data_IF_656007593340
#
_entry.id   IF_656007593340
#
_cell.length_a   1.000
_cell.length_b   1.000
_cell.length_c   1.000
_cell.angle_alpha   90.00
_cell.angle_beta   90.00
_cell.angle_gamma   90.00
#
_symmetry.space_group_name_H-M   'P 1'
#
loop_
_entity.id
_entity.type
_entity.pdbx_description
1 polymer ?
#
# COMPACT_ATOMS: atom_id res chain seq x y z
N UNK A 1 8.27 -15.57 -2.00
CA UNK A 1 8.65 -14.80 -0.38
C UNK A 1 9.11 -13.29 -0.93
N UNK A 2 8.50 -12.48 -0.47
CA UNK A 2 8.43 -10.84 -0.68
C UNK A 2 9.44 -10.18 0.28
N UNK A 3 9.86 -10.97 0.95
CA UNK A 3 10.75 -10.26 2.67
C UNK A 3 11.46 -9.51 2.56
N UNK A 4 12.45 -9.21 1.57
CA UNK A 4 13.02 -8.11 1.52
C UNK A 4 12.76 -6.82 1.40
N UNK A 5 11.82 -6.45 0.10
CA UNK A 5 10.91 -5.39 -0.01
C UNK A 5 10.07 -4.92 1.09
N UNK A 6 9.55 -5.65 1.39
CA UNK A 6 8.29 -5.69 3.03
C UNK A 6 9.43 -5.01 3.99
N UNK A 7 10.42 -6.19 4.65
CA UNK A 7 11.11 -5.50 5.29
C UNK A 7 11.83 -3.76 5.51
N UNK A 8 11.99 -3.65 3.99
CA UNK A 8 12.72 -2.27 4.02
C UNK A 8 11.41 -1.32 3.72
N UNK A 9 10.05 -1.73 3.40
CA UNK A 9 9.02 -0.54 3.55
C UNK A 9 8.47 -0.36 5.09
N UNK A 10 8.64 -1.23 5.69
CA UNK A 10 8.53 -1.93 7.22
C UNK A 10 9.55 -0.35 8.09
N UNK A 11 10.81 -0.57 7.56
CA UNK A 11 11.81 0.25 8.30
C UNK A 11 12.17 1.37 7.71
N UNK A 12 11.55 1.68 6.60
CA UNK A 12 11.43 3.41 6.28
C UNK A 12 10.22 3.68 6.90
N UNK A 13 8.81 2.95 6.59
CA UNK A 13 7.92 3.62 7.95
C UNK A 13 7.82 3.69 9.25
N UNK A 14 8.86 2.85 10.06
CA UNK A 14 9.31 2.85 11.68
C UNK A 14 10.37 4.09 11.74
N UNK A 15 10.94 4.01 10.54
CA UNK A 15 11.77 5.90 10.87
C UNK A 15 11.20 6.92 10.17
N UNK A 16 10.22 6.96 9.78
CA UNK A 16 9.18 8.24 9.38
C UNK A 16 8.16 8.38 10.27
N UNK A 17 7.73 7.25 11.14
CA UNK A 17 6.98 7.37 12.00
C UNK A 17 8.11 8.00 13.18
N UNK A 18 9.28 7.94 13.63
CA UNK A 18 9.92 8.47 14.56
C UNK A 18 10.77 9.75 14.34
N UNK A 19 10.85 10.19 12.84
CA UNK A 19 11.43 11.04 12.54
C UNK A 19 11.14 12.45 13.51
N UNK A 20 9.59 12.27 13.34
CA UNK A 20 9.05 13.71 13.95
C UNK A 20 9.38 14.13 15.34
N UNK A 21 10.02 12.89 16.10
CA UNK A 21 10.34 12.82 17.47
C UNK A 21 11.67 13.58 17.48
N UNK A 22 12.21 13.77 16.29
CA UNK A 22 13.54 14.96 16.28
C UNK A 22 13.29 16.14 16.96
N UNK A 23 12.08 16.70 17.20
CA UNK A 23 11.70 18.13 16.87
C UNK A 23 12.42 18.47 18.54
N UNK A 24 12.34 17.26 19.28
CA UNK A 24 12.63 17.41 20.65
C UNK A 24 14.37 17.89 20.99
N UNK A 25 15.10 17.11 19.98
CA UNK A 25 16.43 16.81 19.78
C UNK A 25 17.01 18.47 19.02
N UNK A 26 16.27 18.74 18.08
CA UNK A 26 16.72 19.54 16.82
C UNK A 26 15.71 20.47 16.00
N UNK A 27 15.56 21.81 16.00
CA UNK A 27 14.94 22.86 14.94
C UNK A 27 15.60 23.24 14.27
N UNK A 28 15.41 23.43 12.95
CA UNK A 28 16.50 24.80 11.98
C UNK A 28 15.51 25.60 10.98
N UNK A 29 14.57 26.41 11.99
CA UNK A 29 13.80 27.18 11.38
C UNK A 29 14.14 27.96 9.73
N UNK A 30 15.66 27.97 9.22
CA UNK A 30 15.62 28.95 8.40
C UNK A 30 16.14 27.47 7.58
N UNK A 31 16.20 26.76 7.38
CA UNK A 31 16.41 25.74 6.29
C UNK A 31 14.94 25.33 5.50
N UNK A 32 13.83 25.46 5.76
CA UNK A 32 12.77 25.07 4.91
C UNK A 32 12.85 26.52 3.91
N UNK A 33 12.99 27.27 4.32
CA UNK A 33 13.60 28.75 3.37
C UNK A 33 14.76 28.95 2.66
N UNK A 34 15.80 27.68 2.66
CA UNK A 34 16.77 27.75 1.71
C UNK A 34 16.75 27.10 0.31
N UNK A 35 17.55 27.30 -0.35
CA UNK A 35 17.88 26.88 -1.84
C UNK A 35 17.62 24.88 -1.59
N UNK A 36 18.74 24.63 -0.43
CA UNK A 36 18.73 23.30 -0.02
C UNK A 36 17.12 22.48 0.24
N UNK A 37 16.51 23.23 1.12
CA UNK A 37 15.51 22.95 1.65
C UNK A 37 14.03 23.11 0.44
N UNK A 38 14.36 24.36 -0.80
CA UNK A 38 13.86 24.27 -1.40
C UNK A 38 13.66 23.11 -2.33
N UNK A 39 14.89 22.56 -3.14
CA UNK A 39 15.48 21.24 -3.71
C UNK A 39 14.38 19.99 -2.99
N UNK A 40 15.22 20.00 -1.74
CA UNK A 40 14.30 19.10 -1.31
C UNK A 40 12.59 19.14 -1.29
N UNK A 41 11.78 20.19 -0.82
CA UNK A 41 10.45 20.36 -0.75
C UNK A 41 9.79 19.67 -2.23
N UNK A 42 11.08 20.38 -3.29
CA UNK A 42 10.71 19.87 -5.03
C UNK A 42 10.57 18.70 -5.04
N UNK A 43 11.86 17.64 -4.75
CA UNK A 43 11.51 16.33 -4.63
C UNK A 43 10.32 15.93 -3.95
N UNK A 44 9.96 16.21 -2.69
CA UNK A 44 9.01 15.59 -1.78
C UNK A 44 7.84 15.68 -3.05
N UNK A 45 7.56 16.75 -3.28
CA UNK A 45 6.50 17.24 -4.31
C UNK A 45 6.18 16.12 -5.48
N UNK A 46 7.43 16.16 -6.08
CA UNK A 46 7.50 15.26 -7.33
C UNK A 46 7.48 13.64 -6.93
N UNK A 47 7.75 13.18 -5.64
CA UNK A 47 7.38 11.73 -5.09
C UNK A 47 5.75 11.97 -4.83
N UNK A 48 5.19 12.92 -4.36
CA UNK A 48 4.00 12.78 -4.11
C UNK A 48 3.34 12.44 -5.17
N UNK A 49 3.27 13.06 -6.03
CA UNK A 49 2.99 13.61 -7.56
C UNK A 49 3.26 11.87 -8.22
N UNK A 50 4.54 11.29 -7.79
CA UNK A 50 4.36 10.06 -8.52
C UNK A 50 3.18 8.91 -7.89
N UNK A 51 2.60 9.08 -6.79
CA UNK A 51 2.08 8.36 -6.35
C UNK A 51 0.45 7.77 -6.70
N UNK A 52 0.38 9.22 -7.87
CA UNK A 52 -1.18 9.53 -8.48
C UNK A 52 -1.20 8.41 -9.92
N UNK A 53 0.05 8.24 -10.38
CA UNK A 53 -0.39 6.96 -11.76
C UNK A 53 -0.99 5.68 -11.30
N UNK A 54 -0.71 4.91 -10.15
CA UNK A 54 -1.47 3.76 -10.09
C UNK A 54 -2.88 4.15 -9.83
N UNK A 55 -2.96 5.26 -9.13
CA UNK A 55 -4.80 5.37 -9.11
C UNK A 55 -5.15 5.88 -10.29
N UNK A 56 -4.76 6.43 -10.86
CA UNK A 56 -5.47 6.81 -12.54
C UNK A 56 -5.13 5.57 -13.28
N UNK A 57 -4.29 5.04 -13.62
CA UNK A 57 -4.32 3.10 -14.24
C UNK A 57 -5.40 2.37 -13.32
N UNK A 58 -5.76 2.67 -12.59
CA UNK A 58 -6.53 1.65 -11.99
C UNK A 58 -8.26 2.27 -11.99
N UNK A 59 -8.31 3.36 -12.14
CA UNK A 59 -9.56 3.91 -12.55
C UNK A 59 -10.30 4.62 -13.79
N UNK A 60 -9.07 4.57 -14.83
CA UNK A 60 -9.02 5.77 -16.43
C UNK A 60 -8.72 4.39 -16.98
N UNK A 61 -9.43 3.90 -17.74
CA UNK A 61 -9.68 3.22 -18.78
C UNK A 61 -8.25 3.54 -19.79
N UNK A 62 -8.33 4.78 -20.17
CA UNK A 62 -7.41 5.11 -21.29
C UNK A 62 -5.61 5.28 -21.09
N UNK A 63 -6.13 5.44 -18.88
CA UNK A 63 -4.82 5.85 -18.64
C UNK A 63 -3.88 4.39 -18.55
N UNK A 64 -4.71 3.41 -18.15
CA UNK A 64 -4.36 2.20 -18.22
C UNK A 64 -4.10 1.75 -19.40
N UNK A 65 -4.44 1.78 -20.53
CA UNK A 65 -4.31 1.28 -21.56
C UNK A 65 -3.19 1.79 -22.14
N UNK A 66 -2.59 3.99 -22.06
CA UNK A 66 -1.53 3.88 -22.34
C UNK A 66 -0.28 3.60 -21.62
N UNK A 67 -0.54 3.50 -20.24
CA UNK A 67 0.41 3.04 -19.17
C UNK A 67 1.18 1.56 -19.32
N UNK A 68 0.17 0.51 -19.23
CA UNK A 68 0.27 -0.96 -19.47
C UNK A 68 1.69 -1.04 -20.71
N UNK A 69 1.43 -0.04 -21.41
CA UNK A 69 2.18 -0.60 -22.57
C UNK A 69 4.01 -0.25 -22.26
N UNK A 70 4.06 0.56 -20.92
CA UNK A 70 5.22 1.14 -20.54
C UNK A 70 6.10 0.25 -19.27
N UNK A 71 4.65 0.48 -18.33
CA UNK A 71 5.28 0.00 -16.89
C UNK A 71 3.94 -1.11 -16.50
N UNK A 72 4.18 -2.20 -16.03
CA UNK A 72 3.02 -3.37 -15.41
C UNK A 72 2.60 -2.91 -14.17
N UNK A 73 1.12 -3.26 -13.87
CA UNK A 73 0.42 -2.69 -12.68
C UNK A 73 1.16 -3.20 -11.39
N UNK A 74 2.27 -4.07 -11.34
CA UNK A 74 3.03 -4.53 -9.95
C UNK A 74 3.95 -3.52 -9.61
N UNK A 75 4.49 -2.76 -10.82
CA UNK A 75 5.33 -1.78 -10.89
C UNK A 75 4.67 -0.56 -10.34
N UNK A 76 3.89 -0.08 -10.64
CA UNK A 76 3.09 1.00 -10.53
C UNK A 76 2.81 1.26 -9.14
N UNK A 77 2.35 -0.14 -8.63
CA UNK A 77 1.48 -0.22 -6.94
C UNK A 77 2.84 -0.15 -6.73
N UNK A 78 4.05 -0.64 -6.80
CA UNK A 78 5.25 -0.42 -6.31
C UNK A 78 5.96 1.07 -6.12
N UNK A 79 5.96 1.72 -7.10
CA UNK A 79 6.38 2.98 -7.48
C UNK A 79 5.44 3.87 -6.27
N UNK A 80 3.89 3.40 -6.38
CA UNK A 80 2.91 4.13 -5.41
C UNK A 80 3.46 3.72 -3.45
N UNK A 81 4.02 2.89 -3.51
CA UNK A 81 4.28 2.32 -2.21
C UNK A 81 5.95 3.19 -1.51
N UNK A 82 6.70 3.21 -2.89
CA UNK A 82 8.08 3.75 -2.34
C UNK A 82 8.43 5.29 -2.22
N UNK A 83 7.21 5.80 -3.02
CA UNK A 83 6.85 7.17 -3.44
C UNK A 83 6.26 7.27 -2.23
N UNK A 84 5.28 7.15 -1.98
CA UNK A 84 4.24 7.48 -0.60
C UNK A 84 4.78 7.49 0.86
N UNK A 85 5.99 6.54 1.14
CA UNK A 85 6.94 6.37 1.70
C UNK A 85 7.81 7.60 1.91
N UNK A 86 8.60 7.71 1.00
CA UNK A 86 9.54 8.46 0.52
C UNK A 86 9.23 10.38 0.65
N UNK A 87 8.27 10.43 0.17
CA UNK A 87 7.83 11.55 0.06
C UNK A 87 7.71 12.21 0.84
N UNK A 88 6.76 11.77 2.00
CA UNK A 88 7.12 12.19 3.43
C UNK A 88 8.20 12.24 4.47
N UNK A 89 8.99 11.91 3.74
CA UNK A 89 10.27 11.73 4.57
C UNK A 89 11.46 12.60 4.32
N UNK A 90 11.47 12.82 2.95
CA UNK A 90 11.69 14.27 2.84
C UNK A 90 10.81 15.46 2.81
N UNK A 91 9.33 15.52 2.87
CA UNK A 91 8.54 16.46 3.47
C UNK A 91 9.25 17.13 4.91
N UNK A 92 9.12 16.00 5.62
CA UNK A 92 9.55 16.11 7.23
C UNK A 92 11.09 16.90 7.10
N UNK A 93 11.93 16.39 6.54
CA UNK A 93 13.58 16.74 6.22
C UNK A 93 13.69 18.16 5.56
N UNK A 94 12.36 18.61 4.87
CA UNK A 94 12.24 19.77 4.08
C UNK A 94 11.90 20.93 5.22
N UNK A 95 10.93 20.53 6.20
CA UNK A 95 9.84 20.90 7.13
C UNK A 95 11.12 21.48 8.28
N UNK A 96 12.43 20.62 8.48
CA UNK A 96 13.50 20.83 9.87
C UNK A 96 12.62 20.93 10.97
N UNK A 97 11.67 19.79 10.82
CA UNK A 97 11.02 19.83 12.50
C UNK A 97 10.53 21.62 12.85
N UNK A 98 10.24 22.12 11.67
CA UNK A 98 9.46 23.72 11.66
C UNK A 98 8.43 23.27 11.98
N UNK A 99 7.30 23.31 12.78
CA UNK A 99 5.63 22.88 12.81
C UNK A 99 4.64 24.19 13.37
N UNK A 100 5.52 25.49 13.06
CA UNK A 100 4.51 26.39 13.47
C UNK A 100 3.29 27.20 12.50
N UNK A 101 3.11 26.38 11.49
CA UNK A 101 2.10 26.80 10.76
C UNK A 101 0.98 25.53 10.86
N UNK A 102 -0.15 25.97 10.88
CA UNK A 102 -0.89 25.24 11.13
C UNK A 102 -1.28 24.52 9.95
N UNK A 103 -1.11 25.07 8.64
CA UNK A 103 -1.24 24.00 7.06
C UNK A 103 0.20 22.73 7.31
N UNK A 104 1.53 23.19 8.07
CA UNK A 104 2.60 22.14 8.03
C UNK A 104 2.26 20.80 8.80
N UNK A 105 1.82 21.71 9.81
CA UNK A 105 1.15 20.45 11.23
C UNK A 105 -0.16 19.77 10.53
N UNK A 106 -1.19 19.96 10.29
CA UNK A 106 -2.36 19.08 9.49
C UNK A 106 -1.63 18.48 8.47
N UNK A 107 -0.67 18.78 7.93
CA UNK A 107 -0.10 17.97 6.51
C UNK A 107 0.84 16.90 6.89
N UNK A 108 1.57 17.56 7.84
CA UNK A 108 2.41 16.32 8.41
C UNK A 108 1.40 15.31 9.31
N UNK A 109 0.55 15.21 10.19
CA UNK A 109 -0.26 14.79 10.60
C UNK A 109 -1.42 13.36 9.77
N UNK A 110 -2.01 14.10 8.87
CA UNK A 110 -2.98 13.51 7.78
C UNK A 110 -1.40 12.68 7.00
N UNK A 111 -0.43 13.01 6.44
CA UNK A 111 0.65 12.50 6.03
C UNK A 111 0.90 11.11 6.61
N UNK A 112 1.20 11.58 8.24
CA UNK A 112 1.65 10.08 8.99
C UNK A 112 0.43 9.24 8.44
N UNK A 113 -0.73 9.22 9.04
CA UNK A 113 -2.18 8.77 9.43
C UNK A 113 -2.24 8.07 7.58
N UNK A 114 -1.72 8.65 6.75
CA UNK A 114 -2.11 7.96 5.40
C UNK A 114 -0.98 7.03 5.21
N UNK A 115 0.23 7.05 5.67
CA UNK A 115 1.20 6.05 5.32
C UNK A 115 0.68 4.83 6.36
N UNK A 116 0.32 5.06 7.65
CA UNK A 116 -0.10 4.06 8.36
C UNK A 116 -1.12 3.82 7.73
N UNK A 117 -2.15 4.51 7.41
CA UNK A 117 -3.30 3.47 6.57
C UNK A 117 -3.37 2.26 5.72
N UNK A 118 -1.92 2.71 4.76
CA UNK A 118 -1.55 2.22 3.70
C UNK A 118 -0.80 1.20 3.90
N UNK A 119 0.18 1.37 4.82
CA UNK A 119 0.99 0.44 5.09
C UNK A 119 0.25 -0.90 6.02
N UNK A 120 -1.00 -0.75 7.18
CA UNK A 120 -1.93 -1.60 7.20
C UNK A 120 -2.87 -2.02 6.24
N UNK A 121 -3.07 -1.36 5.46
CA UNK A 121 -3.96 -1.89 4.47
C UNK A 121 -3.24 -3.07 3.27
N UNK A 122 -1.88 -2.50 3.25
CA UNK A 122 -1.27 -3.28 2.11
C UNK A 122 -0.41 -4.71 3.13
N UNK A 123 -0.01 -4.50 4.02
CA UNK A 123 0.28 -5.70 4.83
C UNK A 123 -0.45 -6.20 5.53
N UNK A 124 -1.40 -6.13 6.75
CA UNK A 124 -2.75 -6.59 7.49
C UNK A 124 -3.54 -7.46 6.56
N UNK A 125 -4.44 -6.28 6.10
CA UNK A 125 -5.51 -6.83 5.61
C UNK A 125 -5.39 -7.28 4.06
N UNK A 126 -4.03 -7.33 3.09
CA UNK A 126 -3.90 -8.15 2.11
C UNK A 126 -3.70 -9.68 2.36
N UNK A 127 -2.78 -10.05 3.51
CA UNK A 127 -2.63 -11.30 4.59
C UNK A 127 -4.01 -11.55 4.84
N UNK A 128 -4.91 -11.03 5.59
CA UNK A 128 -6.64 -11.82 5.69
C UNK A 128 -7.40 -11.83 4.51
N UNK A 129 -6.81 -11.09 3.75
CA UNK A 129 -7.93 -11.65 2.49
C UNK A 129 -7.28 -12.63 1.50
N UNK A 130 -5.72 -12.48 1.40
CA UNK A 130 -5.11 -14.04 0.51
C UNK A 130 -5.65 -15.23 1.59
N UNK A 131 -5.46 -15.12 2.94
CA UNK A 131 -6.11 -16.43 3.84
C UNK A 131 -7.47 -16.85 3.48
N UNK A 132 -8.42 -15.95 3.71
CA UNK A 132 -9.86 -15.77 2.88
C UNK A 132 -9.96 -16.97 1.67
N UNK A 133 -9.25 -16.07 0.98
CA UNK A 133 -9.80 -17.02 -0.87
C UNK A 133 -8.58 -18.46 -0.46
N UNK A 134 -7.79 -18.59 0.58
CA UNK A 134 -7.32 -19.66 0.39
C UNK A 134 -8.28 -20.80 0.78
N UNK A 135 -9.09 -20.33 2.43
CA UNK A 135 -10.04 -21.30 2.97
C UNK A 135 -11.24 -21.24 1.86
N UNK A 136 -11.58 -20.52 1.07
CA UNK A 136 -12.65 -20.48 -0.37
C UNK A 136 -12.35 -21.89 -1.06
N UNK A 137 -10.74 -21.64 -1.72
CA UNK A 137 -10.68 -22.80 -2.27
C UNK A 137 -10.59 -24.26 -1.77
N UNK A 138 -10.27 -24.15 -0.67
CA UNK A 138 -10.20 -25.37 0.36
C UNK A 138 -11.99 -25.85 0.26
N UNK A 139 -12.83 -24.75 0.78
CA UNK A 139 -14.25 -25.34 0.62
C UNK A 139 -15.19 -25.57 -0.73
N UNK A 140 -14.45 -25.01 -1.76
CA UNK A 140 -14.83 -25.54 -3.12
C UNK A 140 -13.99 -27.26 -3.45
N UNK A 141 -13.11 -27.21 -2.81
CA UNK A 141 -12.24 -28.40 -3.12
C UNK A 141 -13.36 -29.88 -2.38
N UNK A 142 -13.35 -29.23 -1.25
CA UNK A 142 -13.85 -30.13 -0.05
C UNK A 142 -15.23 -30.29 -0.65
N UNK A 143 -16.05 -29.34 -1.22
CA UNK A 143 -17.44 -29.72 -1.83
C UNK A 143 -17.37 -30.46 -3.07
N UNK A 144 -16.63 -30.57 -3.85
CA UNK A 144 -16.45 -31.09 -5.50
C UNK A 144 -16.37 -32.96 -4.84
N UNK A 145 -15.14 -32.35 -4.10
CA UNK A 145 -15.08 -34.31 -3.63
C UNK A 145 -16.20 -34.96 -2.97
N UNK A 146 -17.25 -33.82 -2.16
CA UNK A 146 -18.45 -34.85 -1.57
C UNK A 146 -19.43 -34.84 -2.40
N UNK A 147 -19.41 -33.91 -3.43
CA UNK A 147 -20.31 -34.05 -5.15
C UNK A 147 -19.92 -34.93 -5.61
N UNK A 148 -18.69 -35.27 -6.01
CA UNK A 148 -18.25 -36.41 -6.96
C UNK A 148 -18.06 -35.76 -8.20
N UNK A 149 -18.14 -34.54 -8.09
CA UNK A 149 -18.17 -33.42 -9.26
C UNK A 149 -16.36 -33.40 -9.38
N UNK A 150 -16.13 -33.00 -10.54
CA UNK A 150 -14.54 -32.51 -10.91
C UNK A 150 -14.36 -31.44 -10.65
N UNK A 151 -13.13 -32.01 -9.90
CA UNK A 151 -11.92 -30.75 -9.04
C UNK A 151 -12.20 -29.77 -9.71
N UNK A 152 -12.52 -28.21 -9.01
CA UNK A 152 -12.15 -27.12 -9.94
C UNK A 152 -11.17 -26.67 -10.01
N UNK A 153 -10.75 -26.52 -11.17
CA UNK A 153 -9.44 -26.20 -11.58
C UNK A 153 -8.73 -25.32 -10.40
N UNK A 154 -7.13 -25.41 -10.05
CA UNK A 154 -6.86 -25.18 -9.08
C UNK A 154 -6.41 -23.67 -9.07
N UNK A 155 -7.23 -22.92 -8.07
CA UNK A 155 -7.48 -21.54 -7.75
C UNK A 155 -5.49 -21.53 -8.31
N UNK A 156 -5.29 -20.78 -9.35
CA UNK A 156 -3.90 -20.17 -9.67
C UNK A 156 -2.84 -21.44 -10.32
N UNK A 157 -2.98 -21.91 -10.76
CA UNK A 157 -1.38 -22.34 -11.87
C UNK A 157 -1.07 -21.28 -12.51
N UNK A 158 -1.26 -20.01 -11.83
CA UNK A 158 -0.51 -18.86 -12.49
C UNK A 158 0.94 -19.17 -13.05
N UNK A 159 1.29 -19.20 -14.46
CA UNK A 159 2.16 -19.13 -15.62
C UNK A 159 3.06 -19.21 -14.78
N UNK A 160 4.68 -19.44 -14.06
CA UNK A 160 5.76 -18.82 -13.17
C UNK A 160 6.36 -18.06 -14.48
N UNK A 161 6.07 -16.73 -14.94
CA UNK A 161 6.84 -16.08 -15.75
C UNK A 161 8.48 -15.82 -15.18
N UNK A 162 9.00 -15.84 -15.86
CA UNK A 162 11.10 -15.48 -15.49
C UNK A 162 10.93 -13.63 -15.11
N UNK A 163 10.99 -13.81 -13.46
CA UNK A 163 11.33 -12.45 -13.23
C UNK A 163 12.29 -12.05 -14.37
N UNK A 164 12.50 -11.00 -14.10
CA UNK A 164 13.50 -9.86 -15.65
C UNK A 164 14.66 -9.67 -14.40
N UNK A 165 16.04 -9.88 -14.61
CA UNK A 165 17.00 -8.76 -13.81
C UNK A 165 17.13 -8.49 -12.21
N UNK A 166 16.92 -6.94 -12.61
CA UNK A 166 16.49 -6.40 -11.28
C UNK A 166 15.65 -7.00 -10.18
N UNK A 167 14.53 -7.31 -11.10
CA UNK A 167 13.15 -7.73 -10.40
C UNK A 167 13.66 -8.85 -9.31
N UNK A 168 14.29 -9.89 -9.97
CA UNK A 168 14.86 -10.98 -9.00
C UNK A 168 15.58 -10.36 -7.25
N UNK A 169 15.48 -9.00 -7.66
CA UNK A 169 16.15 -8.79 -6.22
C UNK A 169 15.16 -8.40 -4.93
N UNK A 170 13.97 -8.58 -5.64
CA UNK A 170 12.67 -7.62 -4.75
C UNK A 170 12.19 -8.49 -5.09
N UNK A 171 11.56 -9.77 -5.70
CA UNK A 171 11.16 -10.92 -5.96
C UNK A 171 11.08 -11.89 -6.28
N UNK A 172 10.24 -13.35 -4.95
CA UNK A 172 10.67 -14.82 -5.37
C UNK A 172 9.66 -15.68 -5.21
N UNK A 173 8.94 -16.36 -6.55
CA UNK A 173 7.77 -17.08 -6.54
C UNK A 173 7.97 -17.91 -5.37
N UNK A 174 6.69 -18.16 -4.71
CA UNK A 174 6.41 -18.93 -3.48
C UNK A 174 5.53 -20.22 -3.79
N UNK A 175 6.00 -21.54 -3.73
CA UNK A 175 5.27 -22.67 -4.35
C UNK A 175 3.67 -23.16 -3.08
N UNK A 176 2.81 -23.34 -3.52
CA UNK A 176 1.50 -23.55 -2.99
C UNK A 176 1.69 -25.10 -2.36
N UNK A 177 0.70 -25.13 -1.00
CA UNK A 177 1.09 -25.71 -0.59
C UNK A 177 0.19 -26.78 -1.18
N UNK A 178 0.03 -28.02 -0.86
CA UNK A 178 -0.29 -29.54 -0.99
C UNK A 178 -1.72 -29.46 -0.01
N UNK A 179 -2.89 -29.83 -0.44
CA UNK A 179 -4.00 -30.36 0.16
C UNK A 179 -4.50 -31.70 0.47
N UNK A 180 -4.34 -31.78 1.38
CA UNK A 180 -4.11 -33.39 1.62
C UNK A 180 -6.26 -33.31 2.33
N UNK A 181 -6.60 -34.24 1.47
CA UNK A 181 -8.15 -34.18 1.72
C UNK A 181 -8.57 -35.92 2.45
N UNK A 182 -9.57 -35.84 3.15
CA UNK A 182 -10.16 -36.89 4.20
C UNK A 182 -10.67 -37.90 2.82
N UNK A 183 -10.43 -38.78 2.50
CA UNK A 183 -11.50 -40.22 2.23
C UNK A 183 -12.48 -40.41 2.47
N UNK A 184 -13.00 -40.15 3.94
CA UNK A 184 -13.90 -40.54 4.64
C UNK A 184 -15.01 -39.12 4.43
N UNK A 185 -16.68 -39.88 3.94
CA UNK A 185 -17.46 -39.15 3.80
C UNK A 185 -18.27 -38.06 4.99
N UNK A 186 -18.15 -38.65 5.85
CA UNK A 186 -18.85 -38.08 7.19
C UNK A 186 -17.66 -36.87 7.67
N UNK A 187 -16.33 -37.00 7.67
CA UNK A 187 -15.17 -36.48 7.78
C UNK A 187 -15.17 -35.44 6.86
N UNK A 188 -15.39 -35.16 5.44
CA UNK A 188 -15.83 -34.16 4.37
C UNK A 188 -16.68 -33.68 4.69
N UNK A 189 -17.94 -33.73 4.94
CA UNK A 189 -19.22 -33.16 5.71
C UNK A 189 -18.77 -32.22 6.76
N UNK A 190 -18.39 -33.16 7.90
CA UNK A 190 -17.56 -32.05 9.19
C UNK A 190 -16.75 -30.88 8.75
N UNK A 191 -15.31 -31.13 7.52
CA UNK A 191 -14.78 -30.13 7.18
C UNK A 191 -15.38 -29.73 6.13
N UNK A 192 -16.39 -29.67 5.39
CA UNK A 192 -17.59 -28.83 5.05
C UNK A 192 -17.99 -27.81 5.71
N UNK A 193 -18.82 -28.82 6.89
CA UNK A 193 -19.51 -27.46 7.92
C UNK A 193 -18.36 -26.45 8.13
N UNK A 194 -17.44 -27.07 8.98
CA UNK A 194 -16.19 -25.91 9.85
C UNK A 194 -15.89 -24.92 8.61
N UNK A 195 -15.84 -25.30 7.69
CA UNK A 195 -15.32 -24.40 6.46
C UNK A 195 -16.21 -23.37 6.31
N UNK A 196 -17.39 -23.44 5.57
CA UNK A 196 -18.62 -22.81 5.69
C UNK A 196 -19.02 -21.92 6.77
N UNK A 197 -18.93 -22.20 7.96
CA UNK A 197 -18.96 -21.60 9.11
C UNK A 197 -17.57 -20.22 9.43
N UNK A 198 -16.57 -20.76 8.96
CA UNK A 198 -15.15 -20.06 8.73
C UNK A 198 -15.41 -19.01 7.91
N UNK A 199 -16.50 -18.85 6.79
CA UNK A 199 -16.19 -18.67 5.98
C UNK A 199 -17.47 -17.63 6.03
N UNK A 200 -18.71 -17.65 6.42
CA UNK A 200 -19.39 -16.63 6.70
C UNK A 200 -18.93 -15.62 7.20
N UNK A 201 -17.86 -14.92 8.07
CA UNK A 201 -17.60 -14.18 8.37
C UNK A 201 -16.67 -13.33 7.72
N UNK A 202 -16.74 -13.76 6.53
CA UNK A 202 -16.19 -13.17 5.32
C UNK A 202 -16.87 -11.69 4.71
N UNK A 203 -17.91 -10.97 4.94
CA UNK A 203 -18.62 -10.70 4.49
C UNK A 203 -18.65 -9.08 5.21
N UNK A 204 -18.72 -9.38 6.81
CA UNK A 204 -17.96 -7.71 7.20
C UNK A 204 -16.54 -7.47 7.30
N UNK A 205 -15.91 -8.96 6.31
CA UNK A 205 -14.29 -8.44 6.30
C UNK A 205 -13.86 -7.71 5.37
N UNK A 206 -14.80 -7.74 4.02
CA UNK A 206 -15.18 -7.20 2.83
C UNK A 206 -15.64 -5.31 3.28
N UNK A 207 -16.23 -5.46 3.75
CA UNK A 207 -16.65 -4.37 4.03
C UNK A 207 -16.09 -3.46 4.80
N UNK A 208 -15.23 -4.01 5.89
CA UNK A 208 -13.91 -3.42 6.48
C UNK A 208 -12.93 -2.94 5.48
N UNK A 209 -12.47 -4.13 4.72
CA UNK A 209 -11.97 -3.56 3.36
C UNK A 209 -12.19 -2.12 3.03
N UNK A 210 -13.14 -2.59 2.01
CA UNK A 210 -14.19 -1.43 1.49
C UNK A 210 -13.87 0.65 2.44
N UNK A 211 -14.41 0.39 3.55
CA UNK A 211 -14.37 1.31 4.11
C UNK A 211 -12.71 1.66 4.68
N UNK A 212 -11.87 0.43 5.10
CA UNK A 212 -10.49 1.26 5.05
C UNK A 212 -9.73 1.54 4.16
N UNK A 213 -10.13 1.07 2.52
CA UNK A 213 -9.75 1.67 1.67
C UNK A 213 -10.51 2.89 1.01
N UNK A 214 -12.08 3.45 1.28
CA UNK A 214 -12.31 4.67 1.39
C UNK A 214 -11.43 5.59 2.36
N UNK A 215 -11.08 5.04 3.19
CA UNK A 215 -10.42 6.41 4.38
C UNK A 215 -9.18 6.90 4.20
N UNK A 216 -8.83 5.67 3.27
CA UNK A 216 -7.24 5.86 3.16
C UNK A 216 -7.30 6.96 1.80
N UNK A 217 -8.08 6.81 0.62
CA UNK A 217 -8.54 7.88 -0.50
C UNK A 217 -8.55 8.92 -0.05
N UNK A 218 -9.62 9.45 0.97
CA UNK A 218 -10.02 10.45 1.47
C UNK A 218 -9.22 11.12 2.23
N UNK A 219 -7.58 10.54 2.97
CA UNK A 219 -6.89 10.95 3.23
C UNK A 219 -6.06 11.55 2.14
N UNK A 220 -5.32 10.30 1.54
CA UNK A 220 -4.92 11.35 0.06
C UNK A 220 -5.33 12.13 -0.35
N UNK A 221 -6.97 12.09 -0.60
CA UNK A 221 -7.22 13.54 -1.31
C UNK A 221 -7.17 15.11 -0.31
N UNK A 222 -7.79 15.02 1.22
CA UNK A 222 -7.08 15.75 2.06
C UNK A 222 -5.30 16.29 2.19
N UNK A 223 -4.50 15.56 1.47
CA UNK A 223 -3.31 15.60 1.73
C UNK A 223 -2.87 16.85 0.28
N UNK A 224 -3.43 16.28 -0.82
CA UNK A 224 -3.70 17.10 -2.20
C UNK A 224 -4.05 18.72 -1.81
N UNK A 225 -4.73 18.82 -1.41
CA UNK A 225 -5.55 19.91 -1.13
C UNK A 225 -4.74 20.82 -0.34
N UNK A 226 -4.17 19.95 0.85
CA UNK A 226 -3.48 20.69 1.80
C UNK A 226 -2.15 21.06 1.41
N UNK A 227 -1.63 20.56 0.56
CA UNK A 227 -0.23 20.62 -0.36
C UNK A 227 -0.96 21.80 -1.40
N UNK A 228 -1.56 21.61 -2.03
CA UNK A 228 -2.04 22.46 -2.94
C UNK A 228 -1.98 24.26 -2.51
N UNK A 229 -2.42 24.10 -1.06
CA UNK A 229 -2.74 25.37 -0.51
C UNK A 229 -1.41 25.83 0.50
N UNK A 230 -0.49 24.73 0.64
CA UNK A 230 0.98 24.92 0.98
C UNK A 230 1.84 25.37 0.28
N UNK A 231 2.02 24.98 -1.12
CA UNK A 231 2.67 25.13 -2.24
C UNK A 231 1.97 26.51 -2.32
N UNK A 232 0.88 27.21 -2.93
CA UNK A 232 0.10 27.96 -3.21
C UNK A 232 0.55 28.99 -2.35
N UNK A 233 0.45 28.92 -0.61
CA UNK A 233 0.86 29.95 0.00
C UNK A 233 2.22 30.29 -0.12
N UNK A 234 3.23 29.46 -0.15
CA UNK A 234 4.45 29.32 -0.50
C UNK A 234 4.98 30.60 -1.73
N UNK A 235 4.05 30.07 -2.71
CA UNK A 235 4.35 31.20 -4.03
C UNK A 235 3.67 32.72 -3.78
N UNK A 236 2.50 32.73 -3.19
CA UNK A 236 2.09 33.64 -2.67
C UNK A 236 2.83 34.87 -2.33
N UNK A 237 3.23 34.58 -1.25
CA UNK A 237 3.78 35.11 -0.12
C UNK A 237 5.07 35.48 -0.75
N UNK A 238 5.50 34.89 -1.20
CA UNK A 238 7.28 35.22 -2.15
C UNK A 238 7.82 33.86 -1.40
N UNK A 239 8.54 33.06 -2.85
CA UNK A 239 9.50 32.04 -2.49
C UNK A 239 11.00 32.63 -1.61
N UNK A 240 11.11 32.63 -0.42
CA UNK A 240 11.78 32.99 0.65
C UNK A 240 13.49 33.05 0.31
N UNK A 241 13.56 32.30 -0.83
CA UNK A 241 15.11 31.93 -0.86
C UNK A 241 15.57 32.46 -2.63
N UNK A 242 14.52 32.89 -3.38
CA UNK A 242 14.92 34.28 -4.13
C UNK A 242 15.31 35.86 -3.60
#
# INVERSE_FOLDING_TARGET
>A
MRERGDLIVGLLVAFLLLFPLGYLVHVSPRFPGSLAGGIIGIAALVLMVLTLPYVAAKHIKWVDKGLSHVVSKPTLLAIHIYAGVLAPILGLVHAAHKFESPVGLLLTVILLMTVITGYIGRYLLAQIAKALRGRKSELASLRSAFLDEPAPPPATAGTKAPLSGWKRYFFVAGDAPAVDLPEDREALAAALTDTEFAIRAEEATNALFAKWRLLHILLACLIYALLALHVGAAIYFGLRWL
#
